data_IF_517342067778
#
_entry.id   IF_517342067778
#
_cell.length_a   1.000
_cell.length_b   1.000
_cell.length_c   1.000
_cell.angle_alpha   90.00
_cell.angle_beta   90.00
_cell.angle_gamma   90.00
#
_symmetry.space_group_name_H-M   'P 1'
#
loop_
_entity.id
_entity.type
_entity.pdbx_description
1 polymer ?
#
# COMPACT_ATOMS: atom_id res chain seq x y z
N UNK A 1 -20.94 -9.48 -2.93
CA UNK A 1 -20.01 -9.26 -2.84
C UNK A 1 -19.04 -9.20 -2.39
N UNK A 2 -19.01 -9.36 -2.69
CA UNK A 2 -18.14 -9.68 -2.65
C UNK A 2 -17.45 -8.62 -1.75
N UNK A 3 -16.32 -9.10 -0.88
CA UNK A 3 -15.38 -8.26 -0.13
C UNK A 3 -14.68 -6.97 -1.38
N UNK A 4 -15.16 -6.09 -1.07
CA UNK A 4 -15.31 -4.54 -1.68
C UNK A 4 -13.92 -3.87 -0.54
N UNK A 5 -12.97 -3.23 -1.59
CA UNK A 5 -12.71 -2.03 -0.74
C UNK A 5 -13.41 -1.75 0.33
N UNK A 6 -14.60 -1.04 -0.49
CA UNK A 6 -15.46 -0.06 0.58
C UNK A 6 -16.12 -1.08 1.83
N UNK A 7 -15.98 -2.38 1.64
CA UNK A 7 -16.62 -3.26 2.59
C UNK A 7 -16.12 -2.96 4.21
N UNK A 8 -14.72 -2.14 4.39
CA UNK A 8 -14.45 -1.89 5.44
C UNK A 8 -14.28 -0.20 5.89
N UNK A 9 -14.94 0.15 6.52
CA UNK A 9 -15.18 1.29 6.99
C UNK A 9 -13.82 2.11 7.34
N UNK A 10 -13.84 3.50 6.69
CA UNK A 10 -12.75 3.71 6.69
C UNK A 10 -11.80 3.50 5.75
N UNK A 11 -11.77 2.76 4.68
CA UNK A 11 -11.00 2.30 3.09
C UNK A 11 -11.46 2.67 2.22
N UNK A 12 -10.40 3.15 1.64
CA UNK A 12 -11.06 3.95 0.28
C UNK A 12 -9.88 4.77 -0.45
N UNK A 13 -10.56 6.03 -0.99
CA UNK A 13 -9.33 6.47 -2.01
C UNK A 13 -8.85 7.85 -0.76
N UNK A 14 -7.39 7.63 -1.19
CA UNK A 14 -6.65 8.74 0.22
C UNK A 14 -7.31 10.21 -0.28
N UNK A 15 -7.70 10.44 -1.00
CA UNK A 15 -8.28 11.70 -0.60
C UNK A 15 -9.29 12.23 0.18
N UNK A 16 -10.59 10.62 0.39
CA UNK A 16 -11.45 10.84 0.85
C UNK A 16 -11.09 10.51 2.89
N UNK A 17 -10.11 9.30 2.61
CA UNK A 17 -10.33 8.89 4.10
C UNK A 17 -8.59 9.27 4.67
N UNK A 18 -7.87 9.77 4.08
CA UNK A 18 -6.33 10.27 4.73
C UNK A 18 -5.99 8.78 5.16
N UNK A 19 -5.04 9.14 5.72
CA UNK A 19 -4.21 7.76 6.64
C UNK A 19 -2.80 7.05 5.64
N UNK A 20 -3.19 5.92 5.56
CA UNK A 20 -2.23 5.28 5.45
C UNK A 20 -1.89 4.88 3.61
N UNK A 21 -1.08 4.80 2.78
CA UNK A 21 -1.27 4.34 1.88
C UNK A 21 -0.97 2.56 1.64
N UNK A 22 -2.20 1.89 1.17
CA UNK A 22 -1.55 -0.02 0.89
C UNK A 22 -0.25 -0.05 0.72
N UNK A 23 -0.67 0.49 -1.04
CA UNK A 23 0.54 0.52 -1.44
C UNK A 23 1.47 1.65 -1.63
N UNK A 24 2.61 2.02 -1.13
CA UNK A 24 3.54 3.31 -0.86
C UNK A 24 3.43 4.05 -2.27
N UNK A 25 2.80 4.96 -1.72
CA UNK A 25 2.12 6.29 -2.85
C UNK A 25 3.83 6.63 -3.71
N UNK A 26 5.22 6.53 -2.95
CA UNK A 26 6.10 6.95 -4.08
C UNK A 26 6.64 6.32 -4.46
N UNK A 27 6.02 5.05 -4.54
CA UNK A 27 6.48 4.01 -6.14
C UNK A 27 6.23 4.30 -7.26
N UNK A 28 5.01 5.45 -7.41
CA UNK A 28 4.32 5.59 -8.45
C UNK A 28 4.17 6.82 -8.90
N UNK A 29 5.66 7.64 -7.91
CA UNK A 29 5.49 8.95 -8.46
C UNK A 29 5.75 9.44 -9.71
N UNK A 30 5.90 8.93 -10.68
CA UNK A 30 6.35 9.39 -11.66
C UNK A 30 5.37 9.05 -13.07
N UNK A 31 4.55 7.88 -12.56
CA UNK A 31 3.63 7.43 -13.53
C UNK A 31 2.55 8.40 -13.92
N UNK A 32 2.33 8.65 -14.98
CA UNK A 32 1.26 9.91 -15.26
C UNK A 32 -0.11 9.55 -14.95
N UNK A 33 -0.18 8.30 -14.98
CA UNK A 33 -1.66 7.64 -14.64
C UNK A 33 -2.02 7.42 -12.83
N UNK A 34 -1.01 7.57 -12.26
CA UNK A 34 -1.71 7.49 -11.42
C UNK A 34 -1.10 8.65 -9.88
N UNK A 35 -2.49 8.95 -9.59
CA UNK A 35 -2.56 9.78 -8.37
C UNK A 35 -3.07 9.41 -7.30
N UNK A 36 -2.25 10.29 -6.04
CA UNK A 36 -1.90 9.70 -5.28
C UNK A 36 -3.33 9.80 -4.04
N UNK A 37 -3.83 10.66 -4.54
CA UNK A 37 -5.05 11.07 -4.04
C UNK A 37 -6.09 10.15 -4.52
N UNK A 38 -6.24 9.11 -5.35
CA UNK A 38 -6.86 8.06 -5.33
C UNK A 38 -6.36 6.99 -5.01
N UNK A 39 -5.43 7.06 -4.44
CA UNK A 39 -4.22 5.52 -4.08
C UNK A 39 -5.25 4.99 -2.88
N UNK A 40 -5.42 3.71 -2.81
CA UNK A 40 -6.42 3.01 -1.19
C UNK A 40 -5.92 3.72 -0.52
N UNK A 41 -5.84 3.69 0.54
CA UNK A 41 -5.50 4.06 2.11
C UNK A 41 -6.35 3.62 3.35
N UNK A 42 -5.98 3.34 4.37
CA UNK A 42 -7.00 3.09 5.04
C UNK A 42 -6.77 4.32 6.49
N UNK A 43 -7.80 4.71 6.84
CA UNK A 43 -7.78 5.75 7.02
C UNK A 43 -7.25 5.68 8.88
N UNK A 44 -6.76 6.40 9.29
CA UNK A 44 -6.11 6.15 11.15
C UNK A 44 -7.39 6.11 11.81
N UNK A 45 -8.98 6.28 11.80
CA UNK A 45 -9.57 5.54 12.41
C UNK A 45 -10.07 4.12 12.52
N UNK A 46 -9.68 3.81 11.33
CA UNK A 46 -9.45 2.28 10.50
C UNK A 46 -8.27 1.19 11.50
N UNK A 47 -7.13 2.18 11.49
CA UNK A 47 -6.17 2.06 12.32
C UNK A 47 -5.77 1.55 13.44
N UNK A 48 -6.40 2.75 14.52
CA UNK A 48 -6.99 2.15 15.59
C UNK A 48 -7.70 1.60 15.82
N UNK A 49 -9.05 1.42 15.53
CA UNK A 49 -10.08 0.49 15.67
C UNK A 49 -9.76 -0.87 15.35
N UNK A 50 -8.77 -1.21 14.80
CA UNK A 50 -8.36 -2.30 13.85
C UNK A 50 -6.99 -3.03 14.76
N UNK A 51 -6.55 -2.46 15.13
CA UNK A 51 -5.44 -2.22 16.40
C UNK A 51 -4.10 -2.38 15.70
N UNK A 52 -4.13 -1.19 14.03
CA UNK A 52 -3.00 -1.69 13.68
C UNK A 52 -1.97 -0.25 13.66
N UNK A 53 -0.69 -0.17 13.78
CA UNK A 53 -0.11 0.56 14.26
C UNK A 53 0.92 0.96 12.43
N UNK A 54 0.42 2.41 12.52
CA UNK A 54 0.96 3.34 11.85
C UNK A 54 2.31 3.08 11.30
N UNK A 55 3.11 3.27 12.75
CA UNK A 55 4.67 3.57 12.55
C UNK A 55 5.61 2.09 12.44
N UNK A 56 4.75 1.40 13.01
CA UNK A 56 5.21 -0.30 12.02
C UNK A 56 5.31 -0.19 10.87
N UNK A 57 4.42 -0.19 10.66
CA UNK A 57 3.80 -0.39 9.10
C UNK A 57 4.70 0.48 8.29
N UNK A 58 5.10 1.95 9.00
CA UNK A 58 6.13 2.83 8.06
C UNK A 58 7.79 2.39 8.11
N UNK A 59 8.10 1.46 9.38
CA UNK A 59 9.21 1.23 9.58
C UNK A 59 9.71 0.24 8.66
N UNK A 60 8.67 -1.15 8.86
CA UNK A 60 8.67 -2.11 7.91
C UNK A 60 8.83 -1.84 6.69
N UNK A 61 7.91 -1.15 5.59
CA UNK A 61 8.06 -0.49 4.33
C UNK A 61 9.59 -0.20 4.34
N UNK A 62 10.01 0.83 5.08
CA UNK A 62 11.54 1.52 4.89
C UNK A 62 12.91 0.14 4.88
N UNK A 63 12.64 -0.77 5.68
CA UNK A 63 13.29 -1.95 5.66
C UNK A 63 13.32 -2.69 4.56
N UNK A 64 12.14 -2.50 4.01
CA UNK A 64 12.21 -4.08 2.99
C UNK A 64 12.44 -3.47 1.53
N UNK A 65 12.10 -1.90 1.46
CA UNK A 65 12.55 -1.03 0.30
C UNK A 65 14.39 -1.05 0.35
N UNK A 66 14.57 -0.74 1.32
CA UNK A 66 16.07 -0.99 1.40
C UNK A 66 16.82 -1.99 0.89
N UNK A 67 16.04 -3.22 1.40
CA UNK A 67 16.53 -4.19 1.28
C UNK A 67 16.58 -4.49 -0.24
N UNK A 68 15.23 -4.22 -1.07
CA UNK A 68 14.92 -4.42 -2.20
C UNK A 68 15.93 -4.06 -3.17
N UNK A 69 15.97 -2.72 -2.71
CA UNK A 69 17.25 -1.75 -3.75
C UNK A 69 18.53 -2.37 -3.02
N UNK A 70 18.79 -2.25 -2.20
CA UNK A 70 20.60 -3.10 -2.23
C UNK A 70 20.45 -4.48 -2.49
N UNK A 71 18.92 -5.32 -2.82
CA UNK A 71 19.65 -6.19 -3.68
C UNK A 71 19.63 -6.11 -5.30
N UNK A 72 19.57 -5.60 -5.56
CA UNK A 72 19.28 -5.27 -7.00
C UNK A 72 18.43 -6.00 -8.13
N UNK A 73 17.38 -6.90 -7.18
CA UNK A 73 16.52 -7.29 -8.00
C UNK A 73 15.59 -6.05 -8.55
N UNK A 74 14.77 -6.54 -9.94
CA UNK A 74 14.13 -5.41 -10.67
C UNK A 74 12.78 -5.17 -9.48
N UNK A 75 12.29 -3.76 -9.49
CA UNK A 75 11.60 -3.17 -9.15
C UNK A 75 10.37 -3.44 -9.86
N UNK A 76 9.27 -4.09 -9.26
CA UNK A 76 8.33 -5.18 -9.71
C UNK A 76 7.05 -4.87 -9.06
N UNK A 77 5.90 -4.48 -10.03
CA UNK A 77 4.53 -4.99 -8.53
C UNK A 77 4.92 -5.66 -7.66
N UNK A 78 4.82 -6.64 -7.84
CA UNK A 78 5.46 -8.03 -6.94
C UNK A 78 5.67 -7.63 -6.10
N UNK A 79 6.98 -7.05 -6.11
CA UNK A 79 7.59 -6.74 -4.91
C UNK A 79 7.08 -5.43 -4.05
N UNK A 80 6.38 -4.85 -4.77
CA UNK A 80 5.62 -3.69 -3.88
C UNK A 80 4.48 -4.08 -3.44
N UNK A 81 3.90 -5.16 -3.42
CA UNK A 81 3.05 -5.88 -2.80
C UNK A 81 3.14 -6.97 -2.27
N UNK A 82 4.54 -7.26 -2.32
CA UNK A 82 5.08 -8.57 -1.03
C UNK A 82 5.29 -7.75 0.12
N UNK A 83 6.12 -6.05 -0.20
CA UNK A 83 6.26 -5.12 0.98
C UNK A 83 4.85 -4.76 1.81
N UNK A 84 4.14 -4.20 0.87
CA UNK A 84 2.47 -4.12 1.35
C UNK A 84 2.24 -4.65 2.39
N UNK A 85 2.03 -5.97 1.98
CA UNK A 85 1.59 -7.29 2.66
C UNK A 85 2.34 -7.13 4.13
N UNK A 86 3.85 -7.59 3.84
CA UNK A 86 4.66 -7.49 4.85
C UNK A 86 4.23 -6.32 6.30
N UNK A 87 4.10 -5.13 5.47
CA UNK A 87 3.84 -3.94 6.69
C UNK A 87 2.75 -3.67 7.28
N UNK A 88 1.62 -4.93 6.72
CA UNK A 88 0.34 -4.44 7.17
C UNK A 88 0.30 -5.80 8.16
N UNK A 89 1.37 -6.81 8.07
CA UNK A 89 1.03 -8.01 9.02
C UNK A 89 1.69 -7.72 10.00
N UNK A 90 2.92 -6.70 9.94
CA UNK A 90 4.09 -6.04 10.84
C UNK A 90 3.39 -5.30 12.03
N UNK A 91 2.57 -5.00 11.16
CA UNK A 91 1.25 -3.33 11.91
C UNK A 91 0.14 -4.25 12.35
N UNK A 92 -0.35 -5.31 12.38
CA UNK A 92 -1.09 -6.27 12.94
C UNK A 92 -2.40 -6.46 12.68
N UNK A 93 -1.98 -6.55 10.76
CA UNK A 93 -3.54 -6.95 10.32
C UNK A 93 -3.56 -8.53 9.87
N UNK A 94 -4.55 -9.19 10.37
CA UNK A 94 -4.69 -10.59 9.90
C UNK A 94 -4.50 -10.91 8.69
N UNK A 95 -4.19 -12.09 8.14
CA UNK A 95 -4.30 -12.39 6.98
C UNK A 95 -5.51 -12.00 6.09
N UNK A 96 -6.95 -12.38 6.59
CA UNK A 96 -8.10 -12.22 6.19
C UNK A 96 -8.00 -10.61 5.59
N UNK A 97 -7.30 -9.50 6.49
CA UNK A 97 -7.38 -8.68 6.19
C UNK A 97 -6.88 -7.81 4.71
N UNK A 98 -5.46 -8.26 5.17
CA UNK A 98 -4.36 -8.10 4.46
C UNK A 98 -4.57 -8.49 2.68
N UNK A 99 -5.06 -10.29 2.44
CA UNK A 99 -5.60 -10.10 1.38
C UNK A 99 -6.90 -9.16 0.60
N UNK A 100 -7.92 -8.74 1.68
CA UNK A 100 -8.88 -8.08 1.32
C UNK A 100 -8.56 -6.63 1.29
N UNK A 101 -7.72 -5.89 1.79
CA UNK A 101 -6.37 -4.42 1.60
C UNK A 101 -6.18 -4.91 0.07
N UNK A 102 -5.51 -5.73 0.13
CA UNK A 102 -3.91 -5.75 -1.03
C UNK A 102 -5.22 -5.83 -2.19
N UNK A 103 -5.94 -7.02 -2.31
CA UNK A 103 -6.81 -7.00 -3.38
C UNK A 103 -7.29 -5.59 -4.34
N UNK A 104 -7.85 -4.84 -2.90
CA UNK A 104 -8.70 -3.58 -3.25
C UNK A 104 -7.64 -2.70 -3.82
N UNK A 105 -6.32 -2.60 -3.30
CA UNK A 105 -5.28 -1.64 -3.65
C UNK A 105 -4.73 -2.35 -5.46
N UNK A 106 -4.46 -3.64 -5.81
CA UNK A 106 -4.23 -3.55 -6.68
C UNK A 106 -5.56 -3.59 -7.56
N UNK A 107 -6.63 -3.59 -7.18
CA UNK A 107 -7.51 -3.36 -8.52
C UNK A 107 -7.86 -2.18 -8.89
N UNK A 108 -7.56 -0.74 -7.68
CA UNK A 108 -7.44 0.67 -7.54
C UNK A 108 -6.27 0.81 -8.34
N UNK A 109 -5.29 0.64 -8.70
CA UNK A 109 -4.24 0.77 -8.96
C UNK A 109 -3.99 0.16 -10.47
N UNK A 110 -4.83 -0.82 -10.66
CA UNK A 110 -5.30 -1.32 -12.28
C UNK A 110 -6.44 -0.30 -12.60
N UNK A 111 -7.38 0.26 -11.92
CA UNK A 111 -8.37 0.85 -12.39
C UNK A 111 -7.72 2.28 -12.75
N UNK A 112 -6.56 2.91 -11.86
CA UNK A 112 -6.20 3.70 -12.33
C UNK A 112 -4.90 3.89 -13.87
N UNK A 113 -4.99 2.69 -14.15
CA UNK A 113 -3.98 2.13 -15.57
C UNK A 113 -2.30 2.14 -15.05
N UNK A 114 -2.14 1.85 -13.49
CA UNK A 114 -0.91 1.95 -13.62
C UNK A 114 -0.53 0.08 -13.38
N UNK A 115 0.63 -0.30 -13.96
CA UNK A 115 0.90 -1.53 -14.03
C UNK A 115 2.17 -1.73 -13.41
N UNK A 116 3.32 -0.94 -13.11
CA UNK A 116 4.30 -1.58 -12.85
C UNK A 116 4.95 0.38 -11.47
N UNK A 117 5.70 0.08 -10.74
CA UNK A 117 5.98 0.75 -9.72
C UNK A 117 7.21 1.44 -10.77
N UNK A 118 7.32 2.99 -10.69
CA UNK A 118 8.39 3.64 -10.97
C UNK A 118 9.81 4.24 -10.11
N UNK A 119 9.65 4.17 -8.76
CA UNK A 119 10.54 4.39 -8.13
C UNK A 119 10.62 3.17 -6.98
N UNK A 120 11.59 3.38 -6.59
CA UNK A 120 11.76 2.57 -5.08
C UNK A 120 11.89 3.47 -3.94
N UNK A 121 10.61 3.46 -2.85
CA UNK A 121 10.43 4.42 -1.99
C UNK A 121 11.52 5.05 -0.85
N UNK A 122 11.78 6.09 -0.80
CA UNK A 122 13.16 6.29 0.00
C UNK A 122 14.53 6.58 -0.77
N UNK A 123 14.70 5.30 -1.61
CA UNK A 123 16.46 5.02 -2.46
C UNK A 123 16.40 5.17 -3.46
N UNK A 124 15.31 5.08 -4.26
CA UNK A 124 15.99 5.30 -6.00
C UNK A 124 15.07 6.79 -6.09
N UNK A 125 15.71 7.61 -7.07
CA UNK A 125 15.75 8.23 -7.43
C UNK A 125 14.69 8.66 -8.40
#
# INVERSE_FOLDING_TARGET
EVAESGSYSGTGEYGDVGGHHVHAKAGFKDDVNYDPKKGLSISQNFMRDNGLDHNIMTSKQRELFKELYESGRPNTLEEHTRIAREALKAGGASDSMIDDLINASLRNLREQGVTAPTRIPWYSK
#
